data_IF_956498682530
#
_entry.id   IF_956498682530
#
_cell.length_a   1.000
_cell.length_b   1.000
_cell.length_c   1.000
_cell.angle_alpha   90.00
_cell.angle_beta   90.00
_cell.angle_gamma   90.00
#
_symmetry.space_group_name_H-M   'P 1'
#
loop_
_entity.id
_entity.type
_entity.pdbx_description
1 polymer ?
#
# COMPACT_ATOMS: atom_id res chain seq x y z
N UNK A 1 47.73 -22.46 -25.12
CA UNK A 1 47.63 -22.11 -23.45
C UNK A 1 47.01 -21.12 -23.05
N UNK A 2 45.60 -21.30 -22.64
CA UNK A 2 44.68 -20.13 -22.61
C UNK A 2 44.03 -19.74 -21.66
N UNK A 3 44.73 -18.97 -20.61
CA UNK A 3 44.50 -17.90 -19.38
C UNK A 3 42.96 -17.91 -19.19
N UNK A 4 42.21 -18.47 -17.86
CA UNK A 4 40.97 -18.28 -18.00
C UNK A 4 40.67 -17.16 -17.41
N UNK A 5 40.10 -15.42 -18.32
CA UNK A 5 39.76 -14.67 -17.90
C UNK A 5 38.71 -14.40 -16.65
N UNK A 6 38.53 -14.87 -15.02
CA UNK A 6 37.40 -14.50 -14.80
C UNK A 6 36.79 -13.41 -14.12
N UNK A 7 35.84 -12.61 -14.88
CA UNK A 7 35.87 -10.99 -14.31
C UNK A 7 34.54 -11.54 -13.25
N UNK A 8 34.77 -10.90 -11.97
CA UNK A 8 33.83 -11.09 -11.44
C UNK A 8 32.71 -9.84 -11.09
N UNK A 9 31.41 -10.14 -11.51
CA UNK A 9 30.69 -9.07 -11.40
C UNK A 9 30.84 -8.00 -10.76
N UNK A 10 30.90 -8.16 -9.03
CA UNK A 10 31.78 -7.49 -7.59
C UNK A 10 32.81 -6.75 -8.30
N UNK A 11 33.61 -6.54 -9.28
CA UNK A 11 34.88 -5.56 -9.43
C UNK A 11 34.24 -4.46 -10.52
N UNK A 12 32.86 -4.63 -11.41
CA UNK A 12 32.39 -4.08 -12.60
C UNK A 12 31.95 -3.06 -11.68
N UNK A 13 30.79 -3.68 -10.95
CA UNK A 13 29.85 -2.84 -9.40
C UNK A 13 31.00 -2.13 -9.14
N UNK A 14 32.25 -2.28 -8.65
CA UNK A 14 32.69 -1.56 -7.63
C UNK A 14 33.96 -0.68 -8.68
N UNK A 15 34.13 -0.73 -9.64
CA UNK A 15 34.26 0.09 -10.95
C UNK A 15 33.29 1.44 -11.06
N UNK A 16 32.26 1.24 -10.95
CA UNK A 16 31.30 2.22 -11.53
C UNK A 16 31.07 3.15 -10.32
N UNK A 17 30.48 2.44 -8.78
CA UNK A 17 30.80 3.03 -8.19
C UNK A 17 31.70 4.65 -7.45
N UNK A 18 33.25 3.89 -8.14
CA UNK A 18 34.56 4.91 -7.36
C UNK A 18 34.73 6.20 -8.34
N UNK A 19 33.83 6.16 -9.39
CA UNK A 19 34.70 7.18 -10.41
C UNK A 19 33.44 8.22 -11.09
N UNK A 20 33.49 8.89 -10.72
CA UNK A 20 32.39 9.90 -11.46
C UNK A 20 32.71 10.02 -12.77
N UNK A 21 33.63 9.39 -13.96
CA UNK A 21 33.87 10.18 -15.33
C UNK A 21 33.06 9.57 -16.24
N UNK A 22 32.88 10.40 -16.82
CA UNK A 22 31.86 9.67 -18.03
C UNK A 22 30.74 9.14 -18.48
N UNK A 23 29.78 9.24 -18.08
CA UNK A 23 28.38 8.44 -18.43
C UNK A 23 28.49 8.23 -19.95
N UNK A 24 28.78 8.57 -21.17
CA UNK A 24 28.93 7.87 -21.96
C UNK A 24 30.04 6.44 -22.02
N UNK A 25 30.88 6.43 -21.22
CA UNK A 25 31.51 5.15 -21.59
C UNK A 25 31.12 4.44 -20.64
N UNK A 26 30.38 4.45 -19.05
CA UNK A 26 29.39 3.65 -18.55
C UNK A 26 28.16 3.03 -19.67
N UNK A 27 27.16 3.75 -20.06
CA UNK A 27 26.53 2.95 -21.32
C UNK A 27 27.35 2.26 -22.21
N UNK A 28 28.32 2.74 -22.41
CA UNK A 28 28.87 1.46 -23.81
C UNK A 28 29.60 0.06 -22.91
N UNK A 29 29.63 0.56 -22.05
CA UNK A 29 29.84 -0.99 -21.34
C UNK A 29 29.36 -1.73 -20.68
N UNK A 30 27.41 -1.40 -20.25
CA UNK A 30 26.12 -1.68 -20.18
C UNK A 30 25.97 -2.16 -21.47
N UNK A 31 25.92 -1.97 -22.31
CA UNK A 31 25.65 -2.03 -23.94
C UNK A 31 26.39 -3.20 -24.15
N UNK A 32 27.70 -3.26 -24.29
CA UNK A 32 28.86 -4.41 -24.37
C UNK A 32 28.31 -5.73 -23.34
N UNK A 33 28.12 -5.28 -22.17
CA UNK A 33 27.74 -6.48 -21.41
C UNK A 33 26.27 -6.96 -21.59
N UNK A 34 25.50 -6.40 -22.29
CA UNK A 34 24.07 -6.98 -22.81
C UNK A 34 24.24 -7.87 -23.90
N UNK A 35 24.83 -7.08 -24.66
CA UNK A 35 25.55 -7.73 -26.00
C UNK A 35 25.57 -9.10 -25.69
N UNK A 36 27.15 -9.32 -24.96
CA UNK A 36 27.48 -10.37 -24.23
C UNK A 36 26.43 -11.53 -23.92
N UNK A 37 25.57 -10.95 -22.53
CA UNK A 37 24.46 -11.67 -22.26
C UNK A 37 23.88 -12.45 -23.14
N UNK A 38 23.62 -11.75 -24.45
CA UNK A 38 22.42 -11.83 -25.28
C UNK A 38 23.33 -12.88 -26.14
N UNK A 39 24.34 -12.83 -26.40
CA UNK A 39 25.47 -13.41 -27.41
C UNK A 39 25.47 -15.19 -26.51
N UNK A 40 25.87 -15.15 -25.03
CA UNK A 40 25.78 -16.32 -24.37
C UNK A 40 24.60 -17.18 -24.27
N UNK A 41 23.41 -16.02 -25.16
CA UNK A 41 22.04 -17.14 -24.92
C UNK A 41 21.46 -16.80 -23.57
N UNK A 42 22.09 -15.95 -22.47
CA UNK A 42 20.98 -15.84 -21.04
C UNK A 42 19.87 -15.09 -21.46
N UNK A 43 20.30 -14.23 -22.36
CA UNK A 43 18.99 -13.50 -22.89
C UNK A 43 18.39 -13.04 -24.16
N UNK A 44 17.25 -13.33 -24.85
CA UNK A 44 16.62 -13.52 -26.16
C UNK A 44 16.64 -11.21 -26.24
N UNK A 45 16.94 -11.05 -27.06
CA UNK A 45 16.78 -9.70 -27.54
C UNK A 45 15.47 -9.85 -28.79
N UNK A 46 14.45 -8.70 -28.25
CA UNK A 46 13.77 -8.59 -29.57
C UNK A 46 13.35 -7.29 -29.41
N UNK A 47 13.15 -6.72 -31.24
CA UNK A 47 12.70 -5.53 -30.81
C UNK A 47 11.25 -5.64 -31.20
N UNK A 48 10.76 -4.64 -30.25
CA UNK A 48 9.16 -4.12 -30.25
C UNK A 48 8.60 -3.68 -31.66
N UNK A 49 7.79 -4.29 -32.54
CA UNK A 49 7.33 -3.63 -33.97
C UNK A 49 7.26 -1.89 -33.77
N UNK A 50 6.86 -1.37 -33.17
CA UNK A 50 6.68 0.10 -33.05
C UNK A 50 7.17 0.81 -31.95
N UNK A 51 8.45 0.67 -31.45
CA UNK A 51 8.76 1.35 -30.65
C UNK A 51 10.58 1.29 -30.63
N UNK A 52 11.51 2.27 -30.38
CA UNK A 52 12.74 1.79 -31.10
C UNK A 52 13.37 1.49 -29.20
N UNK A 53 12.63 0.77 -28.43
CA UNK A 53 13.11 -0.02 -27.46
C UNK A 53 13.63 -1.33 -27.88
N UNK A 54 14.78 -1.96 -27.00
CA UNK A 54 14.59 -3.18 -26.90
C UNK A 54 14.65 -3.71 -25.73
N UNK A 55 13.73 -4.75 -26.25
CA UNK A 55 13.32 -6.00 -25.02
C UNK A 55 13.89 -7.03 -24.50
N UNK A 56 14.51 -7.21 -23.22
CA UNK A 56 15.54 -8.09 -22.98
C UNK A 56 14.81 -9.09 -22.16
N UNK A 57 14.54 -10.23 -23.01
CA UNK A 57 13.70 -11.44 -21.77
C UNK A 57 15.18 -12.45 -21.61
N UNK A 58 14.84 -13.11 -20.44
CA UNK A 58 15.61 -13.61 -19.86
C UNK A 58 15.02 -15.19 -20.37
N UNK A 59 16.53 -15.91 -20.92
CA UNK A 59 15.79 -17.36 -21.32
C UNK A 59 16.61 -18.46 -20.69
N UNK A 60 15.63 -18.91 -19.38
CA UNK A 60 15.96 -19.77 -18.45
C UNK A 60 15.78 -19.27 -16.89
N UNK A 61 15.43 -20.68 -15.90
CA UNK A 61 15.36 -19.76 -14.83
C UNK A 61 15.80 -18.60 -14.26
N UNK A 62 15.27 -17.65 -13.96
CA UNK A 62 15.95 -16.47 -13.03
C UNK A 62 16.67 -17.00 -11.79
N UNK A 63 18.12 -16.92 -11.35
CA UNK A 63 18.42 -17.29 -10.42
C UNK A 63 17.43 -16.67 -9.25
N UNK A 64 17.37 -17.20 -8.35
CA UNK A 64 16.98 -16.66 -7.26
C UNK A 64 17.52 -15.35 -6.34
N UNK A 65 18.54 -15.03 -6.95
CA UNK A 65 19.25 -13.75 -6.03
C UNK A 65 19.62 -12.71 -7.07
N UNK A 66 18.79 -12.53 -8.35
CA UNK A 66 18.44 -12.06 -9.33
C UNK A 66 17.29 -11.61 -9.69
N UNK A 67 16.27 -11.75 -8.07
CA UNK A 67 14.92 -11.14 -8.07
C UNK A 67 15.31 -10.48 -7.05
N UNK A 68 15.93 -9.05 -6.93
CA UNK A 68 15.51 -7.92 -5.82
C UNK A 68 14.31 -7.29 -5.92
N UNK A 69 13.27 -8.18 -5.86
CA UNK A 69 12.00 -7.81 -5.92
C UNK A 69 11.67 -7.79 -4.52
N UNK A 70 11.19 -6.66 -3.69
CA UNK A 70 10.26 -6.77 -2.31
C UNK A 70 8.34 -7.82 -2.85
N UNK A 71 9.12 -9.23 -3.45
CA UNK A 71 8.17 -9.69 -3.83
C UNK A 71 8.47 -10.84 -2.32
N UNK A 72 7.43 -9.97 -1.49
CA UNK A 72 6.41 -10.76 -0.58
C UNK A 72 5.47 -11.81 -1.31
N UNK A 73 5.95 -12.59 -0.61
CA UNK A 73 5.66 -14.42 -1.17
C UNK A 73 4.33 -14.75 -1.03
N UNK A 74 2.99 -13.39 -1.39
CA UNK A 74 1.90 -13.15 -1.21
C UNK A 74 1.24 -13.97 -2.21
N UNK A 75 1.60 -13.37 -3.57
CA UNK A 75 0.60 -13.80 -4.14
C UNK A 75 0.12 -14.96 -4.77
N UNK A 76 1.71 -16.06 -4.26
CA UNK A 76 0.77 -17.55 -4.03
C UNK A 76 0.01 -18.04 -3.22
N UNK A 77 0.27 -17.15 -1.53
CA UNK A 77 -0.05 -17.45 -0.49
C UNK A 77 -1.75 -17.11 -0.40
N UNK A 78 -2.31 -16.18 -1.11
CA UNK A 78 -3.58 -15.47 -0.77
C UNK A 78 -4.79 -16.11 -2.09
N UNK A 79 -4.58 -17.11 -2.49
CA UNK A 79 -5.04 -18.24 -3.56
C UNK A 79 -5.10 -19.28 -2.96
N UNK A 80 -3.89 -19.97 -2.80
CA UNK A 80 -3.63 -21.13 -1.89
C UNK A 80 -4.56 -21.61 -0.51
N UNK A 81 -4.40 -20.49 0.09
CA UNK A 81 -5.22 -20.50 1.46
C UNK A 81 -6.25 -19.91 2.01
N UNK A 82 -7.13 -19.52 0.57
CA UNK A 82 -8.55 -19.35 0.35
C UNK A 82 -9.39 -20.57 0.51
N UNK A 83 -9.44 -21.51 1.66
CA UNK A 83 -10.65 -22.27 2.16
C UNK A 83 -11.07 -20.89 2.83
N UNK A 84 -12.12 -20.77 1.88
CA UNK A 84 -12.96 -19.52 2.36
C UNK A 84 -13.83 -20.12 3.75
N UNK A 85 -13.33 -19.35 5.28
CA UNK A 85 -13.79 -19.81 6.06
C UNK A 85 -15.89 -19.22 5.70
N UNK A 86 -16.34 -20.48 5.75
CA UNK A 86 -17.86 -20.40 5.86
C UNK A 86 -18.67 -18.86 6.38
N UNK A 87 -17.59 -18.36 7.50
CA UNK A 87 -18.60 -16.95 7.76
C UNK A 87 -18.45 -16.20 6.97
N UNK A 88 -16.89 -16.11 6.72
CA UNK A 88 -16.38 -14.59 5.16
C UNK A 88 -17.29 -14.95 3.83
N UNK A 89 -17.29 -16.45 3.77
CA UNK A 89 -18.72 -16.60 2.63
C UNK A 89 -20.10 -16.15 2.93
N UNK A 90 -20.00 -16.00 4.37
CA UNK A 90 -21.48 -15.17 4.15
C UNK A 90 -21.50 -13.95 4.53
N UNK A 91 -20.87 -13.59 4.99
CA UNK A 91 -20.45 -11.93 4.86
C UNK A 91 -20.19 -11.21 3.17
N UNK A 92 -19.78 -12.31 2.15
CA UNK A 92 -19.24 -11.90 0.82
C UNK A 92 -20.78 -11.83 -0.33
N UNK A 93 -21.35 -13.11 0.42
CA UNK A 93 -22.81 -13.40 -0.02
C UNK A 93 -24.23 -12.01 0.48
N UNK A 94 -23.45 -11.76 1.32
CA UNK A 94 -24.28 -10.32 1.86
C UNK A 94 -24.28 -9.14 1.20
N UNK A 95 -22.71 -8.72 0.66
CA UNK A 95 -22.19 -7.93 0.70
C UNK A 95 -23.15 -7.69 -1.26
N UNK A 96 -22.80 -9.07 -1.63
CA UNK A 96 -23.36 -9.00 -3.06
C UNK A 96 -24.79 -8.63 -3.18
N UNK A 97 -25.84 -9.21 -2.34
CA UNK A 97 -27.17 -9.27 -2.38
C UNK A 97 -27.13 -7.34 -2.23
N UNK A 98 -26.54 -7.09 -1.07
CA UNK A 98 -26.61 -4.86 -1.66
C UNK A 98 -26.15 -4.66 -2.71
N UNK A 99 -24.92 -5.17 -3.00
CA UNK A 99 -24.66 -4.19 -4.39
C UNK A 99 -25.98 -4.42 -5.44
N UNK A 100 -26.54 -5.90 -5.47
CA UNK A 100 -27.40 -5.97 -6.23
C UNK A 100 -29.12 -5.37 -5.94
N UNK A 101 -29.29 -4.86 -4.55
CA UNK A 101 -30.45 -3.89 -4.46
C UNK A 101 -29.97 -2.83 -4.54
N UNK A 102 -28.87 -2.10 -4.74
CA UNK A 102 -28.53 -0.75 -5.39
C UNK A 102 -28.74 -0.52 -6.33
N UNK A 103 -28.68 -1.61 -7.06
CA UNK A 103 -28.69 -1.74 -8.83
C UNK A 103 -30.04 -1.64 -8.87
N UNK A 104 -30.86 -2.47 -8.44
CA UNK A 104 -32.05 -2.77 -8.79
C UNK A 104 -33.01 -0.88 -8.44
N UNK A 105 -32.66 -0.50 -6.98
CA UNK A 105 -33.35 1.02 -6.80
C UNK A 105 -32.57 2.42 -8.08
N UNK A 106 -31.68 1.76 -8.89
CA UNK A 106 -31.27 3.21 -9.81
C UNK A 106 -29.75 3.17 -8.98
N UNK A 107 -29.32 3.10 -8.20
CA UNK A 107 -28.04 3.52 -7.59
C UNK A 107 -26.68 2.83 -8.09
N UNK A 108 -26.30 2.62 -8.76
CA UNK A 108 -24.99 2.04 -9.53
C UNK A 108 -23.80 2.59 -8.38
N UNK A 109 -23.26 1.54 -7.40
CA UNK A 109 -21.95 2.68 -6.88
C UNK A 109 -20.87 2.80 -7.72
N UNK A 110 -20.24 4.02 -7.48
CA UNK A 110 -18.85 4.77 -8.22
C UNK A 110 -18.11 4.61 -6.44
N UNK A 111 -17.00 3.76 -6.35
CA UNK A 111 -16.58 3.95 -4.85
C UNK A 111 -14.87 3.96 -5.19
N UNK A 112 -13.96 5.16 -4.72
CA UNK A 112 -13.33 5.36 -4.78
C UNK A 112 -11.89 4.57 -3.61
N UNK A 113 -11.61 3.77 -3.63
CA UNK A 113 -10.62 3.41 -2.65
C UNK A 113 -8.63 3.87 -2.43
N UNK A 114 -8.85 4.53 -1.40
CA UNK A 114 -7.33 5.63 -1.51
C UNK A 114 -6.63 5.22 -0.47
N UNK A 115 -5.84 4.37 -0.26
CA UNK A 115 -5.06 3.92 0.61
C UNK A 115 -3.68 3.17 0.42
N UNK A 116 -3.34 1.94 1.57
CA UNK A 116 -2.19 1.19 1.40
C UNK A 116 -2.43 -0.45 0.63
N UNK A 117 -1.64 -1.01 1.19
CA UNK A 117 -1.81 -2.40 0.55
C UNK A 117 -3.74 -3.14 1.39
N UNK A 118 -3.91 -2.41 2.66
CA UNK A 118 -5.44 -2.55 3.59
C UNK A 118 -6.54 -2.31 2.22
N UNK A 119 -5.99 -1.15 1.81
CA UNK A 119 -7.15 -0.89 0.89
C UNK A 119 -7.40 -1.24 -0.43
N UNK A 120 -6.24 -1.66 -0.82
CA UNK A 120 -6.39 -2.33 -2.05
C UNK A 120 -6.75 -3.62 -1.90
N UNK A 121 -6.55 -4.62 -0.90
CA UNK A 121 -7.54 -6.37 -0.52
C UNK A 121 -8.75 -5.30 -0.58
N UNK A 122 -9.57 -4.43 -0.03
CA UNK A 122 -10.74 -3.97 -0.31
C UNK A 122 -11.49 -3.71 -1.61
N UNK A 123 -10.53 -2.84 -2.30
CA UNK A 123 -10.68 -3.13 -3.99
C UNK A 123 -10.76 -4.41 -4.46
N UNK A 124 -9.77 -5.25 -4.33
CA UNK A 124 -9.95 -6.45 -5.15
C UNK A 124 -11.28 -7.14 -4.72
N UNK A 125 -11.27 -7.19 -3.45
CA UNK A 125 -12.59 -7.74 -3.20
C UNK A 125 -13.76 -7.02 -3.63
N UNK A 126 -14.13 -6.01 -3.68
CA UNK A 126 -15.36 -4.82 -4.16
C UNK A 126 -15.23 -5.32 -5.92
N UNK A 127 -14.18 -6.05 -6.26
CA UNK A 127 -13.75 -6.40 -7.73
C UNK A 127 -14.54 -7.51 -8.03
N UNK A 128 -14.30 -8.32 -7.44
CA UNK A 128 -13.95 -9.56 -7.73
C UNK A 128 -15.81 -10.01 -7.30
N UNK A 129 -16.93 -8.91 -6.28
CA UNK A 129 -18.01 -9.21 -6.30
C UNK A 129 -19.15 -8.51 -7.66
N UNK A 130 -18.29 -7.72 -7.60
CA UNK A 130 -18.94 -6.82 -9.06
C UNK A 130 -18.66 -7.52 -10.51
N UNK A 131 -17.27 -8.05 -10.50
CA UNK A 131 -17.52 -8.35 -11.70
C UNK A 131 -17.20 -10.22 -12.15
N UNK A 132 -17.12 -10.57 -10.73
CA UNK A 132 -16.87 -12.26 -10.41
C UNK A 132 -15.24 -12.86 -10.89
N UNK A 133 -14.39 -11.87 -11.00
CA UNK A 133 -13.09 -11.57 -11.36
C UNK A 133 -11.86 -11.22 -10.31
N UNK A 134 -11.08 -11.98 -9.39
CA UNK A 134 -10.02 -10.83 -9.12
C UNK A 134 -9.13 -10.31 -9.97
N UNK A 135 -8.92 -8.84 -9.48
CA UNK A 135 -8.47 -8.34 -10.19
C UNK A 135 -6.47 -8.41 -10.02
N UNK A 136 -5.86 -8.71 -10.85
CA UNK A 136 -4.31 -9.03 -10.88
C UNK A 136 -3.34 -7.54 -9.77
N UNK A 137 -2.96 -8.57 -9.45
CA UNK A 137 -1.74 -7.42 -8.36
C UNK A 137 -0.66 -6.32 -8.69
N UNK A 138 -0.66 -6.43 -10.53
CA UNK A 138 0.34 -6.08 -11.49
C UNK A 138 0.12 -4.75 -11.11
N UNK A 139 1.34 -4.08 -10.76
CA UNK A 139 1.97 -2.60 -10.12
C UNK A 139 2.04 -1.52 -11.44
N UNK A 140 1.07 -2.22 -13.04
CA UNK A 140 2.04 -1.80 -14.08
C UNK A 140 1.25 0.26 -14.71
N UNK A 141 0.65 0.82 -13.92
CA UNK A 141 -0.08 1.87 -14.05
C UNK A 141 0.81 2.86 -13.30
N UNK A 142 1.64 3.00 -13.41
CA UNK A 142 2.31 4.51 -12.73
C UNK A 142 1.83 5.86 -13.44
N UNK A 143 1.45 6.38 -12.38
CA UNK A 143 0.79 8.16 -12.48
C UNK A 143 1.56 9.34 -12.65
N UNK A 144 1.87 10.50 -13.01
CA UNK A 144 2.77 10.93 -12.50
C UNK A 144 2.33 11.52 -10.86
N UNK A 145 2.65 11.43 -10.18
CA UNK A 145 3.07 11.30 -8.86
C UNK A 145 2.13 10.86 -7.68
N UNK A 146 1.83 9.61 -8.54
CA UNK A 146 0.81 8.66 -7.72
C UNK A 146 1.42 6.90 -8.47
N UNK A 147 1.75 6.25 -7.21
CA UNK A 147 2.28 4.96 -7.53
C UNK A 147 1.52 3.70 -8.42
N UNK A 148 -0.03 4.02 -8.33
CA UNK A 148 -0.61 2.85 -9.01
C UNK A 148 -2.34 3.41 -8.90
N UNK A 149 -2.50 2.95 -10.36
CA UNK A 149 -4.68 3.38 -10.19
C UNK A 149 -4.75 1.69 -10.93
N UNK A 150 -5.92 1.74 -10.14
CA UNK A 150 -6.70 0.55 -11.49
C UNK A 150 -8.06 0.46 -11.01
N UNK A 151 -9.22 -0.01 -12.10
CA UNK A 151 -10.08 0.33 -12.00
C UNK A 151 -11.07 -0.97 -12.55
N UNK A 152 -12.15 -1.38 -11.74
CA UNK A 152 -12.78 -2.57 -12.38
C UNK A 152 -14.41 -2.16 -12.87
N UNK A 153 -15.47 -2.70 -13.47
CA UNK A 153 -16.30 -2.30 -14.24
C UNK A 153 -17.19 -3.16 -14.01
N UNK A 154 -18.76 -3.11 -13.77
CA UNK A 154 -19.69 -4.26 -14.20
C UNK A 154 -21.13 -3.52 -14.09
N UNK A 155 -22.37 -4.20 -14.02
CA UNK A 155 -23.41 -3.56 -13.76
C UNK A 155 -23.86 -3.15 -12.84
N UNK A 156 -22.90 -4.36 -11.67
CA UNK A 156 -23.10 -4.24 -10.21
C UNK A 156 -22.46 -2.81 -9.65
N UNK A 157 -21.23 -2.00 -9.94
CA UNK A 157 -20.61 -1.46 -9.81
C UNK A 157 -19.59 -1.16 -10.16
N UNK A 158 -18.77 0.61 -9.73
CA UNK A 158 -17.45 0.85 -10.62
C UNK A 158 -16.71 1.26 -9.38
N UNK A 159 -15.43 0.46 -9.77
CA UNK A 159 -14.54 0.60 -8.53
C UNK A 159 -13.10 1.15 -8.88
N UNK A 160 -12.38 2.26 -8.18
CA UNK A 160 -11.00 2.59 -8.76
C UNK A 160 -10.40 2.44 -6.76
N UNK A 161 -9.12 1.89 -7.70
CA UNK A 161 -8.12 1.78 -6.24
C UNK A 161 -7.18 2.82 -7.14
N UNK A 162 -6.47 3.43 -6.20
CA UNK A 162 -5.66 4.98 -5.87
C UNK A 162 -4.57 4.54 -4.75
N UNK A 163 -3.24 3.93 -5.05
CA UNK A 163 -1.96 3.52 -4.03
C UNK A 163 -1.70 5.51 -3.67
N UNK A 164 -2.11 5.60 -2.14
CA UNK A 164 -1.96 6.59 -1.37
C UNK A 164 -1.54 6.39 0.27
N UNK A 165 0.17 6.12 0.01
CA UNK A 165 0.18 6.06 1.84
C UNK A 165 0.25 7.32 2.62
N UNK A 166 -0.32 8.32 2.06
CA UNK A 166 -0.79 9.59 2.48
C UNK A 166 -1.55 9.98 1.67
N UNK A 167 -2.39 10.88 3.13
CA UNK A 167 -3.97 11.16 2.63
C UNK A 167 -3.83 12.48 1.63
N UNK A 168 -4.44 12.49 0.32
CA UNK A 168 -4.15 13.78 -0.46
C UNK A 168 -5.25 14.44 -0.68
N UNK A 169 -5.68 15.51 -0.73
CA UNK A 169 -6.97 16.40 -0.48
C UNK A 169 -7.55 16.54 -2.66
N UNK A 170 -6.54 16.40 -2.95
CA UNK A 170 -6.81 16.49 -4.97
C UNK A 170 -7.22 15.24 -5.34
N UNK A 171 -7.48 14.04 -4.95
CA UNK A 171 -7.79 12.47 -4.73
C UNK A 171 -9.29 12.29 -6.39
N UNK A 172 -10.06 13.28 -5.81
CA UNK A 172 -11.09 13.12 -6.68
C UNK A 172 -10.93 14.09 -8.40
N UNK A 173 -9.87 15.18 -7.94
CA UNK A 173 -9.41 15.66 -9.19
C UNK A 173 -8.79 14.97 -10.39
N UNK A 174 -7.65 14.42 -9.32
CA UNK A 174 -6.67 13.03 -10.22
C UNK A 174 -7.58 11.97 -10.18
N UNK A 175 -8.08 11.38 -9.89
CA UNK A 175 -9.04 10.35 -10.58
C UNK A 175 -10.10 10.53 -11.84
N UNK A 176 -10.39 12.16 -11.98
CA UNK A 176 -11.22 12.57 -12.86
C UNK A 176 -10.52 12.73 -14.32
N UNK A 177 -9.42 13.26 -13.66
CA UNK A 177 -8.66 13.73 -15.14
C UNK A 177 -8.15 12.18 -15.48
N UNK A 178 -8.28 11.08 -15.32
CA UNK A 178 -8.26 10.33 -15.94
C UNK A 178 -9.35 9.41 -16.71
N UNK A 179 -10.25 10.15 -16.53
CA UNK A 179 -11.92 9.84 -17.60
C UNK A 179 -12.76 9.01 -16.48
N UNK A 180 -12.26 8.60 -15.76
CA UNK A 180 -13.25 8.21 -14.63
C UNK A 180 -14.67 8.52 -13.62
N UNK A 181 -15.69 8.04 -13.79
CA UNK A 181 -16.75 8.48 -13.13
C UNK A 181 -16.83 9.36 -11.81
N UNK A 182 -17.33 10.37 -11.33
CA UNK A 182 -17.66 10.79 -10.09
C UNK A 182 -18.15 10.09 -9.64
N UNK A 183 -17.28 10.23 -7.92
CA UNK A 183 -17.79 8.68 -7.02
C UNK A 183 -18.61 9.16 -6.35
N UNK A 184 -19.79 8.37 -5.92
CA UNK A 184 -20.52 7.94 -5.17
C UNK A 184 -20.13 8.10 -3.69
N UNK A 185 -18.92 7.25 -3.53
CA UNK A 185 -18.55 7.52 -2.16
C UNK A 185 -16.86 7.11 -2.21
N UNK A 186 -16.17 7.80 -1.39
CA UNK A 186 -14.89 7.77 -0.89
C UNK A 186 -14.62 7.01 0.31
N UNK A 187 -13.88 5.76 -0.04
CA UNK A 187 -12.99 4.32 1.16
C UNK A 187 -11.71 4.72 1.19
N UNK A 188 -11.84 5.43 2.44
CA UNK A 188 -9.82 5.85 2.80
C UNK A 188 -9.69 5.18 3.68
N UNK A 189 -8.25 4.09 3.57
CA UNK A 189 -7.16 4.15 4.55
C UNK A 189 -6.13 4.18 4.38
N UNK A 190 -4.84 4.88 5.52
CA UNK A 190 -3.68 5.16 4.83
C UNK A 190 -2.95 4.87 6.40
N UNK A 191 -2.61 4.22 6.89
CA UNK A 191 -2.08 3.86 8.45
C UNK A 191 -0.79 3.26 8.31
N UNK A 192 -0.30 2.30 8.10
CA UNK A 192 0.60 1.48 7.92
C UNK A 192 1.88 2.12 7.92
N UNK A 193 1.78 2.78 6.68
CA UNK A 193 3.28 3.60 6.36
C UNK A 193 3.29 4.60 7.17
N UNK A 194 2.62 4.92 7.85
CA UNK A 194 3.27 6.20 8.87
C UNK A 194 4.13 5.95 9.95
N UNK A 195 4.10 4.44 9.46
CA UNK A 195 4.85 3.74 10.87
C UNK A 195 6.16 3.00 10.67
N UNK A 196 7.22 3.00 11.56
CA UNK A 196 8.35 2.80 11.51
C UNK A 196 8.88 1.25 12.34
N UNK A 197 9.59 0.67 11.88
CA UNK A 197 10.56 -0.62 12.39
C UNK A 197 11.67 -0.83 12.26
N UNK A 198 12.69 0.56 12.32
CA UNK A 198 14.13 0.59 12.22
C UNK A 198 15.38 -0.60 12.20
N UNK A 199 15.86 -1.07 11.66
CA UNK A 199 15.56 -1.01 10.26
C UNK A 199 15.29 -1.03 9.22
N UNK A 200 14.33 -1.98 9.17
CA UNK A 200 13.83 -2.62 8.27
C UNK A 200 12.30 -1.90 7.60
N UNK A 201 12.10 -1.08 8.28
CA UNK A 201 10.91 0.11 7.91
C UNK A 201 11.25 1.28 8.63
N UNK A 202 12.21 2.15 7.44
CA UNK A 202 12.47 3.64 8.52
C UNK A 202 11.68 4.68 8.39
N UNK A 203 11.46 5.60 9.22
CA UNK A 203 11.05 6.98 9.50
C UNK A 203 12.03 7.59 8.72
N UNK A 204 11.70 8.28 7.58
CA UNK A 204 12.30 9.68 6.95
C UNK A 204 11.48 11.04 7.35
N UNK A 205 12.30 11.63 6.91
CA UNK A 205 11.69 13.25 6.53
C UNK A 205 10.15 13.39 5.93
N UNK A 206 9.74 12.88 4.92
CA UNK A 206 8.84 12.86 4.03
C UNK A 206 7.22 11.66 5.42
N UNK A 207 8.08 10.84 5.88
CA UNK A 207 6.71 9.82 6.75
C UNK A 207 6.63 11.19 8.14
N UNK A 208 7.84 11.85 8.73
CA UNK A 208 7.37 12.56 10.17
C UNK A 208 6.55 13.51 9.65
N UNK A 209 6.91 13.84 8.18
CA UNK A 209 6.03 15.40 7.86
C UNK A 209 4.57 14.73 8.05
N UNK A 210 4.32 13.59 7.60
CA UNK A 210 2.93 13.00 7.49
C UNK A 210 2.41 12.51 8.57
N UNK A 211 3.27 12.17 9.77
CA UNK A 211 2.83 12.03 10.76
C UNK A 211 2.29 13.03 11.90
N UNK A 212 3.26 13.88 11.56
CA UNK A 212 2.86 15.40 12.59
C UNK A 212 1.35 15.76 11.92
N UNK A 213 0.89 15.57 10.71
CA UNK A 213 -0.05 16.43 9.87
C UNK A 213 -1.56 14.88 9.51
N UNK A 214 -0.89 13.85 10.12
CA UNK A 214 -2.62 13.07 9.25
C UNK A 214 -3.87 13.95 9.81
N UNK A 215 -3.83 14.13 11.25
CA UNK A 215 -5.12 14.47 11.25
C UNK A 215 -5.82 15.75 10.14
N UNK A 216 -5.02 16.55 9.77
CA UNK A 216 -5.50 17.66 9.45
C UNK A 216 -5.26 17.23 7.86
N UNK A 217 -4.28 16.45 7.14
CA UNK A 217 -4.65 16.23 5.83
C UNK A 217 -5.67 15.20 5.20
N UNK A 218 -5.92 14.48 6.57
CA UNK A 218 -7.56 13.76 6.50
C UNK A 218 -8.97 14.31 6.86
N UNK A 219 -8.24 15.38 7.77
CA UNK A 219 -10.00 16.70 7.62
C UNK A 219 -9.48 17.13 6.32
N UNK A 220 -8.65 17.82 5.92
CA UNK A 220 -8.53 18.18 4.46
C UNK A 220 -9.25 17.50 3.23
N UNK A 221 -8.74 16.08 3.54
CA UNK A 221 -9.45 15.38 2.26
C UNK A 221 -10.80 15.19 2.55
N UNK A 222 -11.42 15.06 3.48
CA UNK A 222 -13.09 15.31 3.81
C UNK A 222 -13.55 16.88 3.16
N UNK A 223 -12.74 17.62 3.49
CA UNK A 223 -13.95 18.92 3.76
C UNK A 223 -13.24 19.11 1.61
N UNK A 224 -11.93 19.02 1.33
CA UNK A 224 -11.58 18.84 -0.26
C UNK A 224 -13.00 17.68 -1.36
N UNK A 225 -12.90 16.95 -0.62
CA UNK A 225 -13.96 16.09 -1.31
C UNK A 225 -15.18 16.17 -1.13
N UNK A 226 -15.91 17.09 -0.02
CA UNK A 226 -17.45 17.03 0.26
C UNK A 226 -17.56 18.73 -1.05
N UNK A 227 -16.77 19.58 -0.71
CA UNK A 227 -16.28 20.63 -1.53
C UNK A 227 -16.95 20.32 -3.26
N UNK A 228 -16.14 19.51 -3.51
CA UNK A 228 -15.88 18.95 -5.47
C UNK A 228 -17.15 17.75 -5.66
N UNK A 229 -17.55 17.19 -4.83
CA UNK A 229 -18.67 16.07 -4.92
C UNK A 229 -19.51 16.21 -3.60
N UNK A 230 -20.34 17.30 -3.44
CA UNK A 230 -21.71 17.54 -1.83
C UNK A 230 -22.38 16.43 -1.54
N UNK A 231 -22.24 15.53 -2.35
CA UNK A 231 -23.69 14.14 -2.15
C UNK A 231 -22.45 12.87 -1.92
N UNK A 232 -20.99 12.99 -1.99
CA UNK A 232 -19.93 12.08 -1.97
C UNK A 232 -20.40 11.12 -0.33
N UNK A 233 -20.52 9.95 -0.27
CA UNK A 233 -20.63 9.51 1.32
C UNK A 233 -18.92 8.99 1.16
N UNK A 234 -18.56 9.55 2.42
CA UNK A 234 -17.45 9.50 2.78
C UNK A 234 -17.06 8.11 4.37
N UNK A 235 -16.28 7.29 3.85
CA UNK A 235 -15.90 6.61 4.57
C UNK A 235 -14.35 5.72 4.91
N UNK A 236 -14.29 6.00 6.45
CA UNK A 236 -12.18 6.09 6.62
C UNK A 236 -12.81 4.37 7.51
N UNK A 237 -11.21 3.54 6.98
CA UNK A 237 -11.26 2.80 7.95
C UNK A 237 -10.15 3.19 9.38
N UNK A 238 -10.37 2.52 10.33
CA UNK A 238 -9.28 2.80 11.26
C UNK A 238 -8.30 1.24 10.49
N UNK A 239 -6.88 1.41 11.03
CA UNK A 239 -6.18 0.34 10.38
C UNK A 239 -6.74 -0.89 11.58
N UNK A 240 -6.08 -1.74 11.15
CA UNK A 240 -6.44 -3.57 11.49
C UNK A 240 -5.14 -3.37 12.97
N UNK A 241 -5.64 -4.27 13.79
CA UNK A 241 -4.84 -4.57 14.82
C UNK A 241 -3.70 -5.30 14.45
N UNK A 242 -2.13 -4.92 15.45
CA UNK A 242 -1.38 -5.85 14.65
C UNK A 242 -0.88 -6.56 15.74
N UNK A 243 -1.28 -8.05 15.00
CA UNK A 243 -0.48 -9.11 15.95
C UNK A 243 1.15 -9.36 15.48
N UNK A 244 1.75 -9.01 17.15
CA UNK A 244 3.10 -9.07 17.17
C UNK A 244 3.80 -11.15 17.02
N UNK A 245 3.22 -11.23 17.68
CA UNK A 245 3.14 -12.69 17.34
C UNK A 245 3.36 -13.61 16.07
N UNK A 246 2.87 -12.75 15.09
CA UNK A 246 2.53 -13.50 13.82
C UNK A 246 4.04 -13.09 13.07
N UNK A 247 4.96 -12.16 13.65
CA UNK A 247 6.06 -11.78 12.88
C UNK A 247 7.12 -12.72 12.87
N UNK A 248 8.14 -12.54 11.91
CA UNK A 248 9.16 -13.81 12.04
C UNK A 248 10.24 -13.08 11.57
N UNK A 249 11.72 -13.85 11.55
CA UNK A 249 12.87 -13.46 11.30
C UNK A 249 12.98 -12.19 11.95
N UNK A 250 13.83 -11.12 11.19
CA UNK A 250 14.20 -10.41 11.74
C UNK A 250 13.47 -8.64 12.39
N UNK A 251 11.85 -9.48 11.91
CA UNK A 251 10.64 -8.21 12.47
C UNK A 251 10.31 -8.64 14.20
N UNK A 252 10.65 -10.02 14.45
CA UNK A 252 10.26 -10.74 15.50
C UNK A 252 11.44 -10.17 16.07
N UNK A 253 12.60 -10.12 15.99
CA UNK A 253 13.83 -9.31 16.91
C UNK A 253 13.47 -8.30 17.22
N UNK A 254 13.27 -7.28 16.08
CA UNK A 254 12.97 -6.05 16.66
C UNK A 254 11.80 -5.48 17.63
N UNK A 255 10.53 -6.92 17.37
CA UNK A 255 9.65 -6.73 18.43
C UNK A 255 10.00 -7.12 19.63
N UNK A 256 10.86 -7.99 20.01
CA UNK A 256 11.28 -8.29 21.33
C UNK A 256 12.31 -7.62 21.85
N UNK A 257 13.64 -6.98 21.12
CA UNK A 257 14.04 -5.65 21.19
C UNK A 257 13.21 -4.16 21.96
N UNK A 258 12.15 -4.05 21.04
CA UNK A 258 10.98 -2.79 21.99
C UNK A 258 10.80 -2.91 22.78
N UNK A 259 10.21 -4.53 22.85
CA UNK A 259 9.53 -5.02 24.52
C UNK A 259 10.35 -5.09 25.70
N UNK A 260 11.82 -5.32 25.08
CA UNK A 260 12.99 -5.62 26.40
C UNK A 260 13.10 -3.47 27.07
N UNK A 261 13.50 -3.16 25.98
CA UNK A 261 13.58 -1.66 26.16
C UNK A 261 13.22 -0.89 24.73
N UNK A 262 11.73 -0.05 24.98
CA UNK A 262 11.45 0.82 23.60
C UNK A 262 12.51 1.89 23.74
N UNK A 263 12.81 2.53 24.50
CA UNK A 263 13.98 3.60 24.30
C UNK A 263 14.98 3.17 23.49
N UNK A 264 16.15 2.32 23.92
CA UNK A 264 16.76 1.75 23.44
C UNK A 264 16.46 1.10 21.67
N UNK A 265 15.36 0.37 21.71
CA UNK A 265 15.08 0.37 20.44
C UNK A 265 14.71 1.65 19.01
N UNK A 266 13.74 2.27 20.02
CA UNK A 266 13.61 3.98 19.05
C UNK A 266 14.46 4.60 18.49
N UNK A 267 15.85 4.57 19.34
CA UNK A 267 16.78 5.66 19.58
C UNK A 267 17.52 5.47 17.48
N UNK A 268 17.48 4.60 17.03
CA UNK A 268 18.09 4.75 15.74
C UNK A 268 17.10 5.91 14.91
N UNK A 269 15.99 5.55 15.10
CA UNK A 269 14.87 6.40 14.27
C UNK A 269 15.22 7.82 14.53
N UNK A 270 15.35 8.03 16.17
CA UNK A 270 15.91 9.53 16.53
C UNK A 270 16.98 10.33 15.97
N UNK A 271 18.11 9.32 16.07
CA UNK A 271 19.66 9.71 15.82
C UNK A 271 19.23 9.67 13.88
N UNK A 272 18.58 8.95 13.47
CA UNK A 272 18.41 9.30 11.54
C UNK A 272 17.42 10.74 11.45
N UNK A 273 16.33 10.44 12.21
CA UNK A 273 15.39 11.81 12.18
C UNK A 273 16.06 13.00 12.51
N UNK A 274 17.11 13.55 13.88
CA UNK A 274 17.77 14.46 13.97
C UNK A 274 19.08 14.58 12.76
N UNK A 275 19.47 13.81 12.01
CA UNK A 275 20.59 14.18 10.93
C UNK A 275 19.83 14.50 9.61
N UNK A 276 18.60 13.94 9.49
CA UNK A 276 17.98 14.39 8.22
C UNK A 276 17.44 15.24 7.95
N UNK A 277 16.39 15.95 9.31
CA UNK A 277 15.36 17.06 9.21
C UNK A 277 15.57 18.20 10.11
N UNK A 278 15.66 19.11 9.62
CA UNK A 278 15.41 20.69 9.94
C UNK A 278 14.00 20.68 10.31
N UNK A 279 13.92 21.75 11.12
CA UNK A 279 12.38 22.33 11.19
C UNK A 279 11.38 22.02 12.61
N UNK A 280 11.98 20.56 12.92
CA UNK A 280 11.31 19.62 14.17
C UNK A 280 12.24 19.72 15.03
N UNK A 281 11.31 20.03 16.81
CA UNK A 281 12.65 19.73 17.39
C UNK A 281 12.83 18.16 18.10
N UNK A 282 14.02 17.96 19.07
CA UNK A 282 14.35 16.85 19.69
C UNK A 282 12.67 15.93 20.24
N UNK A 283 12.07 16.69 20.91
CA UNK A 283 11.36 16.37 21.64
C UNK A 283 9.99 15.49 20.30
N UNK A 284 9.70 16.32 19.65
CA UNK A 284 8.54 15.94 18.51
C UNK A 284 9.32 14.97 17.98
N UNK A 285 10.58 15.04 17.15
CA UNK A 285 11.01 13.56 16.72
C UNK A 285 11.41 12.54 17.86
N UNK A 286 11.70 12.87 19.13
CA UNK A 286 11.38 11.75 20.32
C UNK A 286 9.70 10.95 19.59
N UNK A 287 8.79 11.76 20.21
CA UNK A 287 7.36 11.67 20.40
C UNK A 287 7.08 10.72 19.14
N UNK A 288 7.68 11.16 17.91
CA UNK A 288 6.87 10.91 16.76
C UNK A 288 7.61 9.28 16.67
N UNK A 289 8.58 9.22 16.64
CA UNK A 289 9.16 7.65 16.49
C UNK A 289 8.90 6.77 17.87
N UNK A 290 8.49 7.18 18.91
CA UNK A 290 8.37 6.56 20.19
C UNK A 290 6.74 6.15 19.57
N UNK A 291 6.01 6.84 19.52
CA UNK A 291 4.62 6.52 19.03
C UNK A 291 4.23 5.97 17.49
N UNK A 292 4.68 5.91 16.92
CA UNK A 292 4.95 5.48 15.20
C UNK A 292 5.45 4.43 15.01
N UNK A 293 5.54 3.79 16.02
CA UNK A 293 6.09 2.27 16.04
C UNK A 293 5.15 1.20 15.06
N UNK A 294 5.81 0.12 14.53
CA UNK A 294 4.88 -0.53 14.00
C UNK A 294 4.30 -1.62 14.48
N UNK A 295 4.30 -1.77 15.57
CA UNK A 295 3.56 -2.65 16.83
C UNK A 295 1.75 -2.15 17.23
N UNK A 296 1.55 -3.26 18.11
CA UNK A 296 -0.20 -2.63 18.64
C UNK A 296 -0.17 -1.72 18.88
N UNK A 297 0.56 -0.82 19.68
CA UNK A 297 0.18 0.80 20.72
C UNK A 297 0.47 1.58 19.19
N UNK A 298 1.29 1.49 18.42
CA UNK A 298 1.40 2.40 17.28
C UNK A 298 0.12 2.30 16.25
N UNK A 299 -0.60 0.94 15.76
CA UNK A 299 -1.87 0.87 15.34
C UNK A 299 -3.31 1.60 16.41
N UNK A 300 -3.04 1.37 17.80
CA UNK A 300 -4.11 2.01 18.25
C UNK A 300 -4.12 3.53 18.20
N UNK A 301 -2.71 4.21 18.07
CA UNK A 301 -2.48 5.74 18.32
C UNK A 301 -3.25 6.20 17.04
N UNK A 302 -2.93 5.51 15.94
CA UNK A 302 -3.06 6.06 14.70
C UNK A 302 -4.86 5.76 14.44
N UNK A 303 -5.45 4.68 15.12
CA UNK A 303 -6.98 4.71 15.26
C UNK A 303 -7.21 5.46 16.20
N UNK A 304 -6.73 6.07 17.11
CA UNK A 304 -7.80 7.14 17.95
C UNK A 304 -7.36 8.89 17.21
N UNK A 305 -6.07 8.84 16.58
CA UNK A 305 -6.51 9.56 15.36
C UNK A 305 -7.59 10.04 14.81
N UNK A 306 -7.92 8.63 14.05
CA UNK A 306 -8.61 8.49 12.89
C UNK A 306 -10.03 8.74 13.80
N UNK A 307 -10.50 8.25 14.51
CA UNK A 307 -11.28 8.53 15.41
C UNK A 307 -12.08 9.85 15.79
N UNK A 308 -11.08 10.53 16.68
CA UNK A 308 -10.71 11.83 16.84
C UNK A 308 -11.27 12.60 15.56
N UNK A 309 -10.79 12.78 14.43
CA UNK A 309 -10.94 13.21 12.84
C UNK A 309 -12.19 13.11 12.84
N UNK A 310 -12.97 11.96 12.60
CA UNK A 310 -14.33 11.28 12.36
C UNK A 310 -15.40 12.37 13.56
N UNK A 311 -14.56 12.40 14.56
CA UNK A 311 -16.04 12.93 15.52
C UNK A 311 -15.73 14.37 16.00
N UNK A 312 -15.04 15.10 15.42
CA UNK A 312 -14.56 16.34 14.66
C UNK A 312 -15.10 16.59 13.55
N UNK A 313 -15.12 16.12 12.79
CA UNK A 313 -15.89 15.81 11.55
C UNK A 313 -17.07 16.06 11.19
N UNK A 314 -18.19 16.06 12.36
CA UNK A 314 -19.57 15.84 12.66
C UNK A 314 -20.49 16.87 11.72
N UNK A 315 -19.62 18.18 11.96
CA UNK A 315 -20.40 19.00 11.37
C UNK A 315 -20.35 19.52 9.54
N UNK A 316 -19.49 18.25 9.28
CA UNK A 316 -19.25 18.79 7.49
C UNK A 316 -20.53 18.51 6.70
N UNK A 317 -20.90 19.55 5.19
CA UNK A 317 -21.58 19.31 5.12
C UNK A 317 -21.98 18.20 4.58
N UNK A 318 -23.00 17.94 4.55
CA UNK A 318 -23.98 16.67 3.96
C UNK A 318 -23.40 15.44 4.95
N UNK A 319 -23.12 15.19 6.34
CA UNK A 319 -23.11 14.59 7.26
C UNK A 319 -21.90 14.34 7.65
N UNK A 320 -21.68 13.29 8.91
CA UNK A 320 -20.09 13.19 9.53
C UNK A 320 -19.81 11.54 8.59
N UNK A 321 -18.56 11.75 8.11
CA UNK A 321 -17.80 10.55 7.67
C UNK A 321 -18.25 9.15 8.47
N UNK A 322 -18.63 8.16 7.90
CA UNK A 322 -18.51 6.85 8.23
C UNK A 322 -17.27 5.95 8.75
N UNK A 323 -17.36 5.49 9.91
CA UNK A 323 -16.50 4.84 10.40
C UNK A 323 -16.23 3.40 10.20
N UNK A 324 -15.46 2.68 9.20
CA UNK A 324 -15.38 0.81 9.47
C UNK A 324 -14.07 0.96 10.38
N UNK A 325 -14.73 0.40 11.68
CA UNK A 325 -13.55 0.03 12.92
C UNK A 325 -12.94 -1.39 12.44
N UNK A 326 -11.96 -1.29 11.42
CA UNK A 326 -10.77 -2.68 10.96
C UNK A 326 -10.02 -2.71 12.56
N UNK A 327 -9.60 -2.01 13.21
CA UNK A 327 -8.89 -2.39 14.90
C UNK A 327 -9.76 -3.03 15.17
N UNK A 328 -11.15 -2.48 15.85
CA UNK A 328 -12.06 -3.58 16.45
C UNK A 328 -12.89 -4.65 16.24
N UNK A 329 -12.43 -5.18 14.52
CA UNK A 329 -12.79 -6.54 13.82
C UNK A 329 -11.50 -7.15 14.47
N UNK A 330 -10.48 -6.64 14.10
CA UNK A 330 -9.08 -7.49 14.44
C UNK A 330 -8.37 -7.91 15.74
N UNK A 331 -9.01 -7.11 16.70
CA UNK A 331 -8.84 -7.11 18.00
C UNK A 331 -8.95 -8.48 18.77
N UNK A 332 -7.86 -8.97 18.68
CA UNK A 332 -7.66 -10.48 19.52
C UNK A 332 -7.64 -11.90 19.01
N UNK A 333 -8.21 -11.40 17.76
CA UNK A 333 -8.25 -12.80 16.62
C UNK A 333 -7.02 -13.21 15.87
N UNK A 334 -5.42 -12.86 16.20
CA UNK A 334 -4.03 -12.77 15.91
C UNK A 334 -4.39 -14.29 15.44
N UNK A 335 -4.91 -15.72 15.37
CA UNK A 335 -4.87 -16.55 14.23
C UNK A 335 -5.52 -16.56 12.91
N UNK A 336 -5.96 -15.66 12.93
CA UNK A 336 -6.54 -15.21 11.33
C UNK A 336 -5.66 -14.10 10.30
N UNK A 337 -4.65 -13.68 11.22
CA UNK A 337 -3.37 -13.51 10.37
C UNK A 337 -1.97 -13.94 10.08
N UNK A 338 -1.45 -13.75 8.77
CA UNK A 338 -0.26 -14.65 8.54
C UNK A 338 0.72 -13.43 8.59
N UNK A 339 0.96 -12.34 8.71
CA UNK A 339 1.86 -11.89 8.78
C UNK A 339 1.61 -10.27 9.93
N UNK A 340 0.74 -10.69 10.62
CA UNK A 340 0.51 -9.85 11.92
C UNK A 340 -0.19 -8.47 11.31
N UNK A 341 -0.45 -8.11 9.97
CA UNK A 341 -1.12 -6.63 9.45
C UNK A 341 -2.13 -6.91 8.60
N UNK A 342 -2.00 -8.22 7.75
CA UNK A 342 -3.18 -8.08 6.74
C UNK A 342 -4.61 -9.26 6.89
N UNK A 343 -5.83 -9.30 7.42
CA UNK A 343 -6.96 -9.76 7.37
C UNK A 343 -7.60 -9.78 6.52
N UNK A 344 -7.25 -10.69 5.96
CA UNK A 344 -8.04 -11.04 4.17
C UNK A 344 -9.70 -11.45 4.64
N UNK A 345 -9.99 -12.34 5.66
CA UNK A 345 -10.88 -12.53 5.98
C UNK A 345 -12.31 -11.23 6.49
N UNK A 346 -11.52 -10.68 7.03
CA UNK A 346 -12.51 -9.39 7.46
C UNK A 346 -12.91 -8.17 6.32
N UNK A 347 -12.37 -8.34 4.74
CA UNK A 347 -12.71 -7.76 3.73
C UNK A 347 -13.65 -7.65 3.56
N UNK A 348 -14.63 -8.79 3.87
CA UNK A 348 -15.81 -9.07 3.52
C UNK A 348 -16.89 -8.52 4.22
N UNK A 349 -16.81 -8.17 5.41
CA UNK A 349 -17.22 -7.98 6.14
C UNK A 349 -17.29 -6.31 6.47
N UNK A 350 -16.19 -5.72 6.22
CA UNK A 350 -15.82 -4.38 6.03
C UNK A 350 -16.86 -3.79 4.52
N UNK A 351 -16.70 -4.54 3.80
CA UNK A 351 -17.42 -4.39 2.45
C UNK A 351 -19.07 -3.91 2.43
N UNK A 352 -19.71 -5.32 2.99
CA UNK A 352 -20.86 -5.50 3.45
C UNK A 352 -21.31 -4.16 4.70
N UNK A 353 -20.20 -3.92 5.75
CA UNK A 353 -20.56 -2.15 6.14
C UNK A 353 -20.27 -1.25 5.48
N UNK A 354 -19.37 -1.40 4.90
CA UNK A 354 -19.32 -0.33 3.87
C UNK A 354 -20.87 0.12 2.91
N UNK A 355 -21.44 -1.17 2.24
CA UNK A 355 -22.24 -1.20 1.40
C UNK A 355 -23.90 -0.72 2.51
N UNK A 356 -24.54 -1.09 3.53
CA UNK A 356 -24.73 -0.78 4.76
C UNK A 356 -25.04 0.66 5.12
N UNK A 357 -23.93 1.42 5.07
CA UNK A 357 -24.03 2.88 6.11
C UNK A 357 -23.83 3.90 4.84
N UNK A 358 -24.46 3.21 3.48
CA UNK A 358 -24.24 4.52 2.14
C UNK A 358 -25.71 4.10 1.64
N UNK A 359 -26.23 3.25 2.34
CA UNK A 359 -28.21 3.47 1.76
C UNK A 359 -29.03 4.71 2.22
#
# INVERSE_FOLDING_TARGET
QALPIRICAACVAFLIVRNCIAFPFAMAVVRFALVLLATAGALRLSLAPDDERIVLTPQGPVPAWAVLDEDWGEAGDIQAKRHIDPEAQGFKDEARVLLEERVAVGSRPVIYFVGDSLMRHQYQSFCELATGLFPPQDDTWRVPGWKIMHNCSSELGYGVFLWSPEYAADVVDVVRSYGHPEPTLLYVVSAFHLMHMHPNFTMNKIKLKHCARYKDDLRELFDQTRRRVPNVGLTVMTPYAICESAYRDSWADLVKAHQQDPRVATQPCIDDMLNETTGYDKATITDMCSKAWFLRDGSIWIRDMVREVVSSSADLPGGAPSLIDGWAMSDGDCDHTHDGRHWYRFNWLQLSQLLHMNT
#
